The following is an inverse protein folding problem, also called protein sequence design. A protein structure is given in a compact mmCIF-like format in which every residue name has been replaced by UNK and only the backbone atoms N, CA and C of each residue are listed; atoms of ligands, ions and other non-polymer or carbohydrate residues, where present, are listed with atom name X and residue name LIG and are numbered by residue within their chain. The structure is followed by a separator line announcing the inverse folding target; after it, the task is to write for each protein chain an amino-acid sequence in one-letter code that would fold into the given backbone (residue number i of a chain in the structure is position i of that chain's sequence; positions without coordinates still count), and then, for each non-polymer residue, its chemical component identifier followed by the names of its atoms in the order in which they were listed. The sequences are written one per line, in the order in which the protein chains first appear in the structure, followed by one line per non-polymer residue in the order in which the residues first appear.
data_IF_833479761367
#
_entry.id   IF_833479761367
#
_cell.length_a   1.000
_cell.length_b   1.000
_cell.length_c   1.000
_cell.angle_alpha   90.00
_cell.angle_beta   90.00
_cell.angle_gamma   90.00
#
_symmetry.space_group_name_H-M   'P 1'
#
loop_
_entity.id
_entity.type
_entity.pdbx_description
1 polymer ?
#
# COMPACT_ATOMS: atom_id res chain seq x y z
N UNK A 1 1.89 31.02 -47.38
CA UNK A 1 1.25 29.30 -47.53
C UNK A 1 3.34 28.82 -46.96
N UNK A 2 3.46 28.59 -46.07
CA UNK A 2 4.81 27.79 -45.67
C UNK A 2 4.50 26.54 -44.97
N UNK A 3 4.67 25.55 -45.80
CA UNK A 3 4.69 24.48 -45.48
C UNK A 3 5.59 23.86 -44.17
N UNK A 4 4.84 23.60 -43.03
CA UNK A 4 5.21 23.09 -42.23
C UNK A 4 5.51 21.59 -42.27
N UNK A 5 6.58 21.30 -42.26
CA UNK A 5 7.16 19.93 -42.39
C UNK A 5 7.17 19.47 -40.93
N UNK A 6 6.31 18.43 -41.02
CA UNK A 6 6.03 17.01 -40.32
C UNK A 6 6.80 16.71 -39.24
N UNK A 7 6.58 17.14 -38.04
CA UNK A 7 8.09 16.08 -37.08
C UNK A 7 8.42 15.04 -37.49
N UNK A 8 9.18 14.32 -37.46
CA UNK A 8 9.26 12.50 -37.74
C UNK A 8 9.28 12.11 -36.34
N UNK A 9 8.47 11.04 -36.43
CA UNK A 9 8.61 10.33 -35.05
C UNK A 9 10.00 9.75 -35.63
N UNK A 10 10.35 9.61 -33.76
CA UNK A 10 11.52 8.94 -33.74
C UNK A 10 11.55 7.27 -34.38
N UNK A 11 12.46 7.12 -35.07
CA UNK A 11 12.71 6.15 -35.53
C UNK A 11 13.01 5.21 -34.27
N UNK A 12 12.27 3.37 -35.04
CA UNK A 12 12.02 1.81 -33.79
C UNK A 12 13.80 1.93 -33.20
N UNK A 13 13.34 2.41 -32.15
CA UNK A 13 14.41 2.65 -31.01
C UNK A 13 15.48 1.04 -30.61
N UNK A 14 16.74 1.11 -31.30
CA UNK A 14 17.81 0.32 -30.76
C UNK A 14 17.66 0.21 -29.26
N UNK A 15 17.89 -1.15 -28.94
CA UNK A 15 17.34 -1.50 -27.59
C UNK A 15 18.44 -1.13 -26.78
N UNK A 16 19.74 -0.75 -27.53
CA UNK A 16 20.94 -0.54 -26.50
C UNK A 16 20.59 1.17 -26.33
N UNK A 17 19.98 2.00 -26.96
CA UNK A 17 19.71 3.22 -27.20
C UNK A 17 18.56 3.53 -26.00
N UNK A 18 17.65 2.10 -26.02
CA UNK A 18 16.43 2.57 -25.02
C UNK A 18 17.36 2.14 -23.55
N UNK A 19 17.98 1.27 -23.33
CA UNK A 19 18.17 0.62 -22.32
C UNK A 19 19.68 1.71 -21.69
N UNK A 20 19.75 2.75 -22.28
CA UNK A 20 21.01 3.57 -21.99
C UNK A 20 20.11 4.53 -21.60
N UNK A 21 19.03 5.24 -22.12
CA UNK A 21 18.10 6.09 -21.85
C UNK A 21 17.48 6.01 -20.49
N UNK A 22 16.93 4.56 -20.42
CA UNK A 22 16.05 4.20 -19.14
C UNK A 22 17.13 4.04 -18.06
N UNK A 23 18.19 4.09 -18.22
CA UNK A 23 19.32 4.06 -17.22
C UNK A 23 19.68 5.43 -16.43
N UNK A 24 19.67 6.23 -17.57
CA UNK A 24 20.20 7.65 -17.71
C UNK A 24 19.22 8.46 -16.81
N UNK A 25 18.10 8.30 -17.25
CA UNK A 25 17.37 8.93 -16.33
C UNK A 25 16.33 7.99 -15.31
N UNK A 26 16.49 6.92 -15.04
CA UNK A 26 16.43 6.30 -13.70
C UNK A 26 17.61 7.04 -12.58
N UNK A 27 18.45 6.51 -13.02
CA UNK A 27 19.74 7.14 -11.99
C UNK A 27 19.60 8.73 -11.82
N UNK A 28 18.90 9.64 -12.57
CA UNK A 28 18.37 11.16 -12.52
C UNK A 28 17.45 11.01 -11.22
N UNK A 29 16.74 10.52 -11.08
CA UNK A 29 15.43 10.34 -10.33
C UNK A 29 16.19 9.66 -8.65
N UNK A 30 17.04 8.60 -8.87
CA UNK A 30 17.49 8.42 -8.02
C UNK A 30 18.31 8.85 -7.23
N UNK A 31 18.92 10.01 -7.41
CA UNK A 31 19.94 10.91 -7.27
C UNK A 31 19.20 11.82 -6.82
N UNK A 32 18.25 12.31 -7.19
CA UNK A 32 16.82 13.81 -6.60
C UNK A 32 16.47 12.56 -5.67
N UNK A 33 15.93 11.43 -5.45
CA UNK A 33 15.21 10.73 -4.17
C UNK A 33 16.55 11.33 -2.86
N UNK A 34 17.63 10.74 -3.89
CA UNK A 34 18.68 11.32 -2.76
C UNK A 34 19.46 12.41 -2.04
N UNK A 35 18.83 13.25 -2.58
CA UNK A 35 19.11 14.68 -2.22
C UNK A 35 17.91 15.11 -1.65
N UNK A 36 16.55 14.79 -1.45
CA UNK A 36 15.40 15.10 -1.11
C UNK A 36 15.58 15.54 0.74
N UNK A 37 16.70 15.34 1.09
CA UNK A 37 16.63 15.29 2.93
C UNK A 37 15.10 14.80 3.19
N UNK A 38 14.94 15.53 4.57
CA UNK A 38 13.74 15.20 5.13
C UNK A 38 11.98 15.69 4.41
N UNK A 39 12.12 15.69 2.84
CA UNK A 39 11.06 16.43 2.24
C UNK A 39 10.08 15.15 1.75
N UNK A 40 9.66 14.68 3.23
CA UNK A 40 8.63 13.69 2.33
C UNK A 40 7.32 14.11 1.46
N UNK A 41 7.27 15.27 1.03
CA UNK A 41 6.24 15.92 -0.70
C UNK A 41 6.71 15.55 -1.81
N UNK A 42 8.24 15.54 -1.94
CA UNK A 42 8.44 15.30 -2.77
C UNK A 42 8.83 13.52 -3.37
N UNK A 43 8.78 12.07 -2.42
CA UNK A 43 8.92 10.81 -2.30
C UNK A 43 8.07 10.66 -3.29
N UNK A 44 6.60 10.80 -3.04
CA UNK A 44 5.26 9.88 -4.30
C UNK A 44 5.48 10.86 -5.51
N UNK A 45 5.82 11.70 -5.65
CA UNK A 45 6.15 12.04 -7.07
C UNK A 45 7.23 11.38 -7.67
N UNK A 46 8.64 11.28 -6.73
CA UNK A 46 9.53 10.45 -7.73
C UNK A 46 9.25 9.05 -7.74
N UNK A 47 8.41 8.71 -7.02
CA UNK A 47 8.10 7.41 -7.22
C UNK A 47 7.25 7.38 -8.34
N UNK A 48 6.50 8.28 -8.76
CA UNK A 48 5.35 8.42 -9.58
C UNK A 48 6.20 8.56 -10.91
N UNK A 49 7.42 9.16 -11.69
CA UNK A 49 8.30 9.75 -11.72
C UNK A 49 8.74 8.15 -12.39
N UNK A 50 9.39 7.31 -11.36
CA UNK A 50 10.16 6.19 -12.01
C UNK A 50 9.19 5.41 -12.49
N UNK A 51 7.90 5.29 -11.68
CA UNK A 51 6.85 4.18 -12.74
C UNK A 51 6.58 4.63 -13.93
N UNK A 52 6.51 6.30 -14.29
CA UNK A 52 5.94 6.42 -15.72
C UNK A 52 7.57 6.86 -16.52
N UNK A 53 8.32 6.43 -16.51
CA UNK A 53 9.27 6.40 -17.00
C UNK A 53 9.59 4.51 -16.88
N UNK A 54 9.35 4.00 -16.41
CA UNK A 54 9.06 2.20 -16.66
C UNK A 54 7.69 1.68 -17.50
N UNK A 55 6.57 3.03 -17.31
CA UNK A 55 5.33 2.44 -18.45
C UNK A 55 6.07 3.17 -19.78
N UNK A 56 6.89 4.13 -20.05
CA UNK A 56 7.04 5.29 -21.07
C UNK A 56 8.06 3.41 -21.93
N UNK A 57 8.81 2.99 -21.44
CA UNK A 57 9.74 1.64 -21.23
C UNK A 57 9.26 0.39 -21.88
N UNK A 58 8.23 -0.16 -21.22
CA UNK A 58 7.36 -1.15 -21.83
C UNK A 58 6.22 -0.56 -23.03
N UNK A 59 5.99 0.38 -23.09
CA UNK A 59 5.44 1.10 -24.21
C UNK A 59 5.71 1.06 -25.81
N UNK A 60 7.09 1.20 -25.52
CA UNK A 60 8.04 1.33 -26.26
C UNK A 60 8.37 -0.52 -27.12
N UNK A 61 8.76 -1.10 -26.33
CA UNK A 61 8.77 -2.62 -25.79
C UNK A 61 8.00 -3.32 -26.88
N UNK A 62 6.39 -2.93 -26.25
CA UNK A 62 5.34 -3.68 -26.32
C UNK A 62 4.60 -2.70 -28.07
N UNK A 63 5.42 -2.01 -28.45
CA UNK A 63 5.32 -1.30 -29.76
C UNK A 63 6.45 -2.43 -30.85
N UNK A 64 7.72 -2.59 -30.41
CA UNK A 64 8.40 -2.93 -31.30
C UNK A 64 8.67 -4.22 -31.43
N UNK A 65 7.68 -5.22 -30.53
CA UNK A 65 7.35 -6.56 -30.65
C UNK A 65 6.14 -6.81 -31.46
N UNK A 66 5.40 -5.70 -31.81
CA UNK A 66 4.13 -6.01 -32.93
C UNK A 66 2.86 -6.41 -32.13
N UNK A 67 2.84 -6.26 -30.79
CA UNK A 67 1.83 -7.27 -29.61
C UNK A 67 0.77 -6.73 -30.60
N UNK A 68 -0.71 -7.27 -30.85
CA UNK A 68 -1.49 -7.48 -31.18
C UNK A 68 -2.67 -6.40 -30.41
N UNK A 69 -3.38 -5.35 -31.00
CA UNK A 69 -4.03 -4.17 -30.86
C UNK A 69 -5.17 -4.66 -29.98
N UNK A 70 -5.81 -6.24 -29.61
CA UNK A 70 -6.73 -6.64 -29.09
C UNK A 70 -6.38 -7.07 -27.93
N UNK A 71 -4.92 -7.33 -27.12
CA UNK A 71 -4.14 -7.43 -25.84
C UNK A 71 -4.38 -6.30 -25.06
N UNK A 72 -3.92 -6.49 -23.79
CA UNK A 72 -3.72 -5.34 -23.18
C UNK A 72 -2.59 -5.76 -22.39
N UNK A 73 -1.73 -4.34 -22.24
CA UNK A 73 -0.43 -4.82 -20.84
C UNK A 73 -1.05 -3.87 -19.29
N UNK A 74 -0.88 -4.62 -19.12
CA UNK A 74 -1.44 -4.04 -17.26
C UNK A 74 -0.50 -4.06 -16.16
N UNK A 75 -0.36 -3.14 -15.94
CA UNK A 75 0.83 -3.16 -14.02
C UNK A 75 0.23 -3.51 -13.47
N UNK A 76 0.35 -4.29 -12.24
CA UNK A 76 -0.13 -5.31 -10.93
C UNK A 76 0.66 -5.22 -9.76
N UNK A 77 0.11 -5.22 -8.60
CA UNK A 77 0.70 -5.12 -7.90
C UNK A 77 1.28 -3.99 -6.94
N UNK A 78 2.06 -3.37 -6.42
CA UNK A 78 2.68 -2.16 -6.45
C UNK A 78 2.89 -1.17 -7.61
N UNK A 79 3.24 -1.44 -8.67
CA UNK A 79 3.32 -1.09 -9.75
C UNK A 79 2.61 -0.38 -10.71
N UNK A 80 1.10 -1.42 -10.11
CA UNK A 80 -0.15 -1.16 -10.77
C UNK A 80 -0.50 0.15 -9.77
N UNK A 81 -0.69 0.33 -8.33
CA UNK A 81 -0.49 2.12 -8.01
C UNK A 81 0.35 3.08 -8.73
N UNK A 82 0.73 2.62 -9.12
CA UNK A 82 2.18 3.81 -9.94
C UNK A 82 3.23 4.14 -8.85
N UNK A 83 2.98 3.63 -8.15
CA UNK A 83 4.74 3.28 -7.09
C UNK A 83 5.46 2.34 -7.37
N UNK A 84 6.50 3.05 -7.81
CA UNK A 84 8.00 2.37 -7.77
C UNK A 84 8.83 2.40 -7.12
N UNK A 85 9.69 2.21 -6.29
CA UNK A 85 10.73 2.33 -5.21
C UNK A 85 12.12 1.56 -6.36
N UNK A 86 13.26 2.02 -5.94
CA UNK A 86 14.32 2.19 -6.92
C UNK A 86 14.87 0.47 -6.76
N UNK A 87 14.14 -0.37 -6.46
CA UNK A 87 14.93 -2.12 -6.29
C UNK A 87 13.49 -2.50 -6.46
N UNK A 88 12.48 -2.13 -6.36
CA UNK A 88 11.00 -3.17 -6.52
C UNK A 88 10.80 -3.43 -7.99
N UNK A 89 10.56 -4.55 -7.68
CA UNK A 89 9.90 -5.95 -8.85
C UNK A 89 8.91 -5.22 -9.69
N UNK A 90 9.20 -5.04 -11.09
CA UNK A 90 8.06 -4.48 -12.17
C UNK A 90 7.10 -5.97 -12.07
N UNK A 91 5.77 -5.97 -12.28
CA UNK A 91 5.10 -6.75 -12.05
C UNK A 91 3.81 -6.31 -13.24
N UNK A 92 3.94 -6.91 -14.33
CA UNK A 92 2.87 -7.09 -15.23
C UNK A 92 2.30 -7.93 -15.98
N UNK A 93 1.25 -8.12 -16.06
CA UNK A 93 0.23 -8.61 -16.87
C UNK A 93 -0.22 -8.60 -18.37
N UNK A 94 0.22 -9.17 -19.63
CA UNK A 94 -0.45 -8.96 -20.65
C UNK A 94 -1.81 -10.13 -20.56
N UNK A 95 -2.64 -8.94 -20.40
CA UNK A 95 -4.11 -9.73 -20.50
C UNK A 95 -4.77 -9.79 -22.58
N UNK A 96 -5.18 -10.72 -21.91
CA UNK A 96 -5.26 -11.75 -23.39
C UNK A 96 -7.44 -11.41 -23.50
N UNK A 97 -7.46 -11.77 -24.56
CA UNK A 97 -9.16 -11.69 -24.41
C UNK A 97 -9.44 -13.62 -24.64
N UNK A 98 -10.52 -13.55 -24.01
CA UNK A 98 -11.34 -14.93 -23.55
C UNK A 98 -11.10 -15.56 -25.16
N UNK A 99 -10.52 -16.98 -25.11
CA UNK A 99 -10.49 -17.90 -26.96
C UNK A 99 -9.85 -17.36 -27.59
N UNK A 100 -8.40 -16.00 -27.44
CA UNK A 100 -6.91 -16.00 -27.41
C UNK A 100 -6.11 -17.62 -27.35
N UNK A 101 -5.74 -18.49 -27.54
CA UNK A 101 -4.59 -19.10 -27.79
C UNK A 101 -3.39 -18.41 -28.26
N UNK A 102 -2.49 -18.57 -27.12
CA UNK A 102 -1.15 -18.10 -27.69
C UNK A 102 -0.49 -19.45 -27.79
N UNK A 103 -0.82 -20.73 -27.35
CA UNK A 103 0.71 -21.84 -27.40
C UNK A 103 0.03 -22.32 -27.97
N UNK A 104 -1.24 -22.23 -29.03
CA UNK A 104 -0.97 -22.97 -30.59
C UNK A 104 -0.84 -21.92 -31.42
N UNK A 105 -0.81 -20.99 -31.59
CA UNK A 105 -0.03 -19.65 -32.20
C UNK A 105 0.75 -19.16 -32.18
N UNK A 106 1.84 -19.81 -32.73
CA UNK A 106 3.18 -19.73 -33.10
C UNK A 106 3.84 -18.10 -33.08
N UNK A 107 2.87 -17.22 -33.67
CA UNK A 107 3.29 -16.11 -34.12
C UNK A 107 2.85 -15.15 -33.00
N UNK A 108 2.01 -15.33 -32.27
CA UNK A 108 1.09 -14.77 -30.97
C UNK A 108 2.27 -15.12 -30.11
N UNK A 109 2.78 -16.70 -30.04
CA UNK A 109 4.34 -17.10 -28.79
C UNK A 109 5.30 -16.25 -29.30
N UNK A 110 5.88 -16.26 -30.11
CA UNK A 110 7.11 -15.57 -30.78
C UNK A 110 7.04 -13.74 -30.32
N UNK A 111 5.55 -12.94 -30.40
CA UNK A 111 5.84 -11.58 -30.08
C UNK A 111 5.48 -11.63 -28.78
N UNK A 112 4.91 -12.54 -28.22
CA UNK A 112 5.36 -12.37 -26.69
C UNK A 112 6.46 -12.43 -26.21
N UNK A 113 7.49 -13.71 -26.32
CA UNK A 113 8.29 -14.39 -26.31
C UNK A 113 9.55 -12.96 -26.78
N UNK A 114 9.55 -12.53 -27.89
CA UNK A 114 10.15 -11.29 -28.26
C UNK A 114 10.30 -10.00 -27.39
N UNK A 115 8.78 -9.91 -26.95
CA UNK A 115 8.64 -8.64 -25.99
C UNK A 115 9.57 -8.70 -24.94
N UNK A 116 8.82 -10.25 -23.70
CA UNK A 116 9.68 -10.41 -22.45
C UNK A 116 11.20 -10.25 -22.73
N UNK A 117 11.47 -10.96 -23.72
CA UNK A 117 13.16 -10.96 -24.17
C UNK A 117 13.78 -9.18 -23.67
N UNK A 118 12.89 -8.57 -24.78
CA UNK A 118 13.22 -7.23 -24.75
C UNK A 118 13.29 -6.57 -23.50
N UNK A 119 12.27 -6.79 -22.82
CA UNK A 119 12.02 -6.22 -21.20
C UNK A 119 13.51 -6.62 -20.71
N UNK A 120 13.85 -7.72 -20.50
CA UNK A 120 15.09 -8.08 -19.90
C UNK A 120 16.47 -7.75 -20.66
N UNK A 121 16.43 -7.47 -21.94
CA UNK A 121 17.85 -7.18 -22.19
C UNK A 121 18.09 -5.32 -22.29
N UNK A 122 16.59 -4.44 -21.80
CA UNK A 122 16.84 -3.30 -21.61
C UNK A 122 16.93 -3.10 -20.01
N UNK A 123 17.07 -4.24 -19.37
CA UNK A 123 17.00 -4.32 -18.23
C UNK A 123 16.22 -3.73 -16.54
N UNK A 124 15.16 -3.97 -17.57
CA UNK A 124 13.77 -4.33 -16.39
C UNK A 124 13.58 -5.59 -16.14
N UNK A 125 13.83 -6.19 -15.20
CA UNK A 125 13.72 -7.00 -14.31
C UNK A 125 11.94 -7.10 -13.90
N UNK A 126 10.99 -8.11 -14.83
CA UNK A 126 9.76 -7.75 -15.00
C UNK A 126 9.46 -9.48 -14.30
N UNK A 127 8.67 -9.42 -13.45
CA UNK A 127 7.76 -10.71 -13.47
C UNK A 127 6.65 -10.06 -14.11
N UNK A 128 6.44 -11.24 -15.17
CA UNK A 128 5.63 -11.36 -16.23
C UNK A 128 4.41 -12.67 -15.87
N UNK A 129 2.94 -12.50 -16.40
CA UNK A 129 1.74 -13.52 -16.36
C UNK A 129 0.94 -12.99 -17.71
N UNK A 130 0.80 -14.18 -18.31
CA UNK A 130 0.03 -14.14 -19.35
C UNK A 130 -1.43 -14.78 -19.42
N UNK A 131 -2.49 -13.98 -19.33
CA UNK A 131 -4.06 -14.36 -18.77
C UNK A 131 -4.54 -14.06 -19.74
N UNK A 132 -5.75 -14.97 -20.11
CA UNK A 132 -7.28 -14.37 -20.62
C UNK A 132 -8.09 -13.68 -19.66
N UNK A 133 -9.39 -13.02 -19.58
CA UNK A 133 -10.11 -12.77 -18.07
C UNK A 133 -10.50 -13.76 -17.78
N UNK A 134 -11.12 -14.72 -18.97
CA UNK A 134 -11.34 -16.11 -17.73
C UNK A 134 -10.19 -16.95 -16.70
N UNK A 135 -8.97 -16.87 -17.40
CA UNK A 135 -7.96 -17.63 -16.31
C UNK A 135 -7.45 -16.55 -15.36
N UNK A 136 -7.71 -14.96 -15.67
CA UNK A 136 -7.44 -14.19 -13.94
C UNK A 136 -8.61 -14.36 -13.55
N UNK A 137 -9.52 -14.55 -13.27
CA UNK A 137 -10.81 -14.49 -12.63
C UNK A 137 -10.76 -15.71 -12.26
N UNK A 138 -10.38 -17.04 -12.65
CA UNK A 138 -10.66 -18.12 -12.37
C UNK A 138 -9.02 -18.49 -11.01
N UNK A 139 -7.68 -17.98 -11.65
CA UNK A 139 -6.93 -17.59 -10.76
C UNK A 139 -7.05 -16.99 -9.56
N UNK A 140 -7.62 -15.69 -9.63
CA UNK A 140 -7.82 -14.97 -8.44
C UNK A 140 -9.14 -15.49 -7.39
N UNK A 141 -10.09 -16.22 -7.97
CA UNK A 141 -10.82 -17.34 -7.54
C UNK A 141 -10.22 -17.99 -6.25
N UNK A 142 -9.00 -18.60 -6.49
CA UNK A 142 -8.47 -19.34 -6.06
C UNK A 142 -6.95 -19.26 -5.04
N UNK A 143 -6.46 -17.97 -5.29
CA UNK A 143 -5.46 -17.86 -4.79
C UNK A 143 -5.43 -15.95 -4.00
N UNK A 144 -5.64 -15.58 -3.31
CA UNK A 144 -5.89 -14.19 -2.40
C UNK A 144 -5.02 -13.50 -3.30
N UNK A 145 -3.36 -13.80 -3.10
CA UNK A 145 -2.71 -13.36 -3.74
C UNK A 145 -2.49 -12.41 -4.73
N UNK A 146 -3.34 -13.50 -5.87
CA UNK A 146 -3.51 -13.10 -7.11
C UNK A 146 -4.76 -12.29 -7.11
N UNK A 147 -5.57 -12.30 -6.77
CA UNK A 147 -6.90 -11.59 -6.67
C UNK A 147 -6.76 -10.17 -6.16
N UNK A 148 -5.24 -9.75 -5.08
CA UNK A 148 -4.68 -8.96 -4.34
C UNK A 148 -4.20 -7.93 -5.97
N UNK A 149 -3.11 -8.20 -5.95
CA UNK A 149 -2.66 -8.04 -7.57
C UNK A 149 -3.23 -7.08 -8.48
N UNK A 150 -4.63 -8.59 -9.14
CA UNK A 150 -5.57 -7.23 -9.65
C UNK A 150 -6.29 -6.71 -9.56
N UNK A 151 -6.81 -6.36 -7.68
CA UNK A 151 -7.21 -5.40 -7.51
C UNK A 151 -6.49 -4.19 -8.05
N UNK A 152 -5.43 -4.05 -7.76
CA UNK A 152 -4.51 -2.89 -8.10
C UNK A 152 -4.46 -2.35 -9.38
N UNK A 153 -4.55 -3.39 -10.43
CA UNK A 153 -4.76 -3.25 -11.98
C UNK A 153 -4.94 -1.99 -12.33
N UNK A 154 -3.81 -1.79 -13.15
CA UNK A 154 -3.87 -0.31 -13.93
C UNK A 154 -3.13 -0.64 -15.64
N UNK A 155 -4.30 -0.16 -16.39
CA UNK A 155 -3.67 -0.55 -17.93
C UNK A 155 -2.56 0.59 -18.48
N UNK A 156 -1.61 -0.03 -18.86
CA UNK A 156 -0.41 0.64 -19.73
C UNK A 156 -0.60 0.97 -20.69
N UNK A 157 -0.99 0.01 -21.64
CA UNK A 157 -1.27 -0.02 -23.25
C UNK A 157 -1.90 -0.81 -23.96
N UNK A 158 -2.72 -0.92 -25.00
CA UNK A 158 -3.14 -1.84 -25.43
C UNK A 158 -4.50 -1.58 -25.43
N UNK A 159 -5.59 -2.92 -25.35
CA UNK A 159 -6.98 -2.69 -25.74
C UNK A 159 -7.67 -2.20 -24.22
N UNK A 160 -7.76 -0.76 -24.41
CA UNK A 160 -8.58 -0.25 -23.52
C UNK A 160 -10.34 -0.92 -22.84
N UNK A 161 -11.10 -1.33 -24.10
CA UNK A 161 -12.36 -2.16 -24.24
C UNK A 161 -12.38 -3.31 -23.27
N UNK A 162 -10.67 -4.38 -23.45
CA UNK A 162 -10.31 -5.69 -22.79
C UNK A 162 -10.56 -5.38 -21.54
N UNK A 163 -9.73 -4.03 -21.02
CA UNK A 163 -9.07 -4.12 -19.81
C UNK A 163 -10.63 -3.36 -18.88
N UNK A 164 -11.91 -2.63 -19.77
CA UNK A 164 -12.89 -2.05 -18.96
C UNK A 164 -13.71 -3.50 -18.81
N UNK A 165 -13.73 -4.39 -19.30
CA UNK A 165 -14.16 -5.82 -19.51
C UNK A 165 -13.93 -6.30 -18.52
N UNK A 166 -12.53 -6.48 -17.90
CA UNK A 166 -12.21 -7.14 -17.39
C UNK A 166 -12.07 -7.01 -15.60
N UNK A 167 -12.43 -5.52 -15.71
CA UNK A 167 -12.27 -4.76 -14.70
C UNK A 167 -14.01 -4.82 -13.83
N UNK A 168 -14.78 -4.73 -14.74
CA UNK A 168 -15.99 -5.31 -14.52
C UNK A 168 -16.69 -6.81 -14.29
N UNK A 169 -15.90 -7.65 -15.10
CA UNK A 169 -15.80 -8.91 -14.39
C UNK A 169 -15.65 -9.52 -13.17
N UNK A 170 -14.64 -8.58 -13.02
CA UNK A 170 -13.46 -9.04 -11.92
C UNK A 170 -13.99 -8.61 -10.32
N UNK A 171 -14.94 -7.34 -10.41
CA UNK A 171 -15.11 -6.39 -9.38
C UNK A 171 -16.78 -7.35 -9.15
N UNK A 172 -17.68 -7.99 -10.29
CA UNK A 172 -19.10 -8.51 -10.02
C UNK A 172 -18.46 -9.49 -9.77
N UNK A 173 -17.27 -10.83 -9.50
CA UNK A 173 -17.17 -11.77 -8.87
C UNK A 173 -16.22 -12.18 -7.47
N UNK A 174 -15.56 -10.90 -7.27
CA UNK A 174 -15.16 -10.34 -5.78
C UNK A 174 -16.43 -10.04 -4.76
N UNK A 175 -16.18 -10.76 -4.37
CA UNK A 175 -16.91 -10.58 -3.12
C UNK A 175 -16.17 -9.39 -1.66
N UNK A 176 -16.45 -8.70 -1.29
CA UNK A 176 -15.69 -7.63 -0.26
C UNK A 176 -15.73 -8.11 1.15
N UNK A 177 -16.37 -9.09 1.87
CA UNK A 177 -16.86 -9.21 2.85
C UNK A 177 -15.80 -10.73 2.79
N UNK A 178 -15.77 -11.46 1.83
CA UNK A 178 -14.74 -12.60 1.80
C UNK A 178 -13.01 -12.05 1.72
N UNK A 179 -12.96 -11.27 0.86
CA UNK A 179 -11.89 -10.90 0.58
C UNK A 179 -11.45 -10.23 1.67
N UNK A 180 -11.83 -9.34 2.89
CA UNK A 180 -11.76 -8.44 3.89
C UNK A 180 -11.23 -9.99 4.51
N UNK A 181 -12.26 -11.11 5.25
CA UNK A 181 -11.93 -11.63 5.80
C UNK A 181 -10.06 -12.74 5.67
N UNK A 182 -10.48 -13.13 4.16
CA UNK A 182 -8.91 -13.32 4.01
C UNK A 182 -7.91 -12.53 4.15
N UNK A 183 -8.00 -11.56 3.87
CA UNK A 183 -7.20 -10.16 4.21
C UNK A 183 -6.75 -9.98 5.31
N UNK A 184 -7.63 -10.07 6.64
CA UNK A 184 -7.62 -9.94 7.84
C UNK A 184 -6.85 -11.44 8.27
N UNK A 185 -6.72 -12.80 7.65
CA UNK A 185 -6.25 -13.82 8.39
C UNK A 185 -4.63 -13.66 7.98
N UNK A 186 -4.07 -12.93 6.15
CA UNK A 186 -3.00 -12.98 5.82
C UNK A 186 -2.23 -11.77 6.70
N UNK A 187 -2.83 -11.06 7.37
CA UNK A 187 -2.64 -10.00 7.96
C UNK A 187 -1.94 -10.58 9.55
N UNK A 188 -3.11 -11.34 10.08
CA UNK A 188 -2.61 -12.12 11.17
C UNK A 188 -1.21 -13.02 10.85
N UNK A 189 -1.33 -13.79 10.08
CA UNK A 189 -0.05 -14.56 10.14
C UNK A 189 1.09 -13.50 9.39
N UNK A 190 1.39 -13.06 8.75
CA UNK A 190 2.22 -12.01 8.67
C UNK A 190 2.57 -11.53 9.94
N UNK A 191 1.78 -10.56 10.35
CA UNK A 191 2.35 -9.91 11.94
C UNK A 191 2.67 -11.80 13.01
N UNK A 192 2.37 -12.36 12.90
CA UNK A 192 3.02 -13.77 13.77
C UNK A 192 4.52 -13.61 13.50
N UNK A 193 4.45 -14.17 12.30
CA UNK A 193 5.92 -14.12 11.61
C UNK A 193 7.50 -13.12 12.02
N UNK A 194 6.67 -11.81 12.25
CA UNK A 194 7.15 -11.16 13.18
C UNK A 194 7.59 -10.17 14.81
N UNK A 195 6.66 -11.29 15.48
CA UNK A 195 6.63 -11.73 16.53
C UNK A 195 5.46 -11.17 17.22
N UNK A 196 4.24 -10.29 16.23
CA UNK A 196 3.13 -9.21 16.82
C UNK A 196 3.93 -7.99 17.45
N UNK A 197 4.58 -7.30 17.26
CA UNK A 197 5.22 -6.48 17.27
C UNK A 197 6.00 -5.19 16.49
N UNK A 198 5.16 -3.65 16.43
CA UNK A 198 6.05 -2.91 16.01
C UNK A 198 7.31 -2.22 16.75
N UNK A 199 7.74 -2.97 17.35
CA UNK A 199 8.80 -2.37 18.28
C UNK A 199 10.27 -3.02 18.05
N UNK A 200 10.58 -4.26 17.09
CA UNK A 200 11.02 -4.82 17.06
C UNK A 200 12.61 -3.82 16.82
N UNK A 201 13.86 -4.37 17.48
CA UNK A 201 15.05 -3.19 17.33
C UNK A 201 15.41 -3.22 15.33
N UNK A 202 15.25 -4.13 14.95
CA UNK A 202 15.20 -4.25 13.60
C UNK A 202 13.91 -4.37 12.92
N UNK A 203 13.17 -3.70 12.57
CA UNK A 203 12.28 -4.09 12.10
C UNK A 203 12.12 -4.26 10.37
N UNK A 204 10.88 -4.80 9.69
CA UNK A 204 10.55 -4.47 8.43
C UNK A 204 9.65 -3.67 8.23
N UNK A 205 10.14 -2.44 7.83
CA UNK A 205 9.45 -1.19 7.38
C UNK A 205 8.22 -1.59 6.13
N UNK A 206 7.93 -2.61 5.43
CA UNK A 206 6.79 -2.97 4.86
C UNK A 206 6.11 -4.03 5.38
N UNK A 207 6.27 -4.98 6.30
CA UNK A 207 6.01 -6.23 6.62
C UNK A 207 5.68 -6.14 7.94
N UNK A 208 6.24 -5.62 8.96
CA UNK A 208 6.30 -5.86 9.82
C UNK A 208 5.07 -5.25 10.77
N UNK A 209 4.21 -5.44 11.77
CA UNK A 209 3.03 -4.56 12.39
C UNK A 209 3.02 -3.28 12.24
N UNK A 210 2.00 -2.38 11.59
CA UNK A 210 2.77 -0.97 11.38
C UNK A 210 3.07 -0.55 10.24
N UNK A 211 3.13 -1.70 9.62
CA UNK A 211 4.11 -1.16 8.59
C UNK A 211 3.71 -0.86 7.06
N UNK A 212 4.12 -0.77 5.98
CA UNK A 212 3.29 -0.25 4.65
C UNK A 212 2.37 -1.49 4.35
N UNK A 213 2.34 -2.53 4.14
CA UNK A 213 1.90 -3.30 3.99
C UNK A 213 0.25 -3.73 5.00
N UNK A 214 0.52 -2.96 6.18
CA UNK A 214 -0.86 -2.91 7.18
C UNK A 214 -1.50 -1.35 6.39
N UNK A 215 -1.40 -0.77 6.06
CA UNK A 215 -1.76 0.18 5.06
C UNK A 215 -1.96 0.35 3.52
N UNK A 216 -1.54 -0.96 3.00
CA UNK A 216 -2.08 -1.00 1.93
C UNK A 216 -3.37 -2.39 1.68
N UNK A 217 -3.36 -2.94 3.14
CA UNK A 217 -4.44 -3.74 2.99
C UNK A 217 -5.37 -2.98 3.05
N UNK A 218 -5.64 -1.75 4.26
CA UNK A 218 -6.59 -1.20 3.91
C UNK A 218 -7.02 -0.27 2.97
N UNK A 219 -5.89 0.51 1.90
CA UNK A 219 -7.16 0.55 1.23
C UNK A 219 -7.46 -0.65 -0.56
N UNK A 220 -6.41 -2.01 0.33
CA UNK A 220 -7.21 -3.25 -0.90
C UNK A 220 -8.70 -3.13 -0.01
N UNK A 221 -8.88 -3.71 0.99
CA UNK A 221 -10.26 -3.73 1.34
C UNK A 221 -10.86 -2.60 0.70
N UNK A 222 -10.78 -1.58 1.21
CA UNK A 222 -11.25 -0.42 0.81
C UNK A 222 -12.22 -0.48 -0.80
N UNK A 223 -10.61 -0.50 -1.69
CA UNK A 223 -10.96 -0.56 -3.28
C UNK A 223 -12.26 -2.13 -3.67
N UNK A 224 -12.20 -2.78 -2.91
CA UNK A 224 -12.77 -4.01 -3.28
C UNK A 224 -14.19 -3.93 -2.71
N UNK A 225 -14.45 -3.34 -1.53
CA UNK A 225 -15.82 -2.59 -1.19
C UNK A 225 -16.41 -1.20 -1.50
N UNK A 226 -15.51 -1.11 -3.04
CA UNK A 226 -16.05 0.24 -3.23
C UNK A 226 -16.17 1.59 -2.55
N UNK A 227 -15.31 1.40 -1.61
CA UNK A 227 -15.46 2.25 -0.01
C UNK A 227 -14.32 3.53 -0.58
N UNK A 228 -13.56 3.92 -1.38
CA UNK A 228 -12.74 4.72 -2.06
C UNK A 228 -10.90 3.94 -2.05
N UNK A 229 -10.13 4.48 -3.31
CA UNK A 229 -9.05 3.98 -3.30
C UNK A 229 -7.62 5.16 -3.02
N UNK A 230 -8.17 5.62 -2.16
CA UNK A 230 -7.00 6.89 -1.33
C UNK A 230 -7.55 7.14 -0.26
N UNK A 231 -6.16 7.92 0.62
CA UNK A 231 -6.72 8.29 1.91
C UNK A 231 -7.93 9.31 1.72
N UNK A 232 -7.81 10.39 0.68
CA UNK A 232 -8.32 11.19 0.49
C UNK A 232 -10.11 11.27 0.04
N UNK A 233 -9.85 10.15 -0.44
CA UNK A 233 -11.20 9.64 -0.81
C UNK A 233 -12.26 8.61 0.20
N UNK A 234 -11.02 7.86 1.51
CA UNK A 234 -11.57 7.37 2.59
C UNK A 234 -12.62 8.17 3.60
N UNK A 235 -11.58 9.56 3.96
CA UNK A 235 -12.25 10.62 4.37
C UNK A 235 -13.13 11.30 3.99
N UNK A 236 -13.53 11.58 2.75
CA UNK A 236 -15.06 11.81 2.04
C UNK A 236 -15.74 10.60 2.16
N UNK A 237 -15.55 9.41 2.24
CA UNK A 237 -16.72 7.99 2.03
C UNK A 237 -17.12 8.26 3.73
N UNK A 238 -16.39 8.67 4.91
CA UNK A 238 -16.94 8.70 6.35
C UNK A 238 -16.31 7.44 6.80
N UNK A 239 -15.23 6.81 6.52
CA UNK A 239 -14.29 5.30 6.69
C UNK A 239 -13.41 6.10 7.88
N UNK A 240 -13.06 6.85 7.49
CA UNK A 240 -11.87 8.15 8.53
C UNK A 240 -12.21 8.99 8.49
N UNK A 241 -12.02 9.61 9.58
CA UNK A 241 -12.17 11.74 9.53
C UNK A 241 -11.16 12.18 8.99
N UNK A 242 -11.07 13.56 8.66
CA UNK A 242 -9.89 14.05 7.88
C UNK A 242 -9.02 14.25 8.45
N UNK A 243 -8.69 14.52 9.80
CA UNK A 243 -7.49 13.91 10.89
C UNK A 243 -6.59 12.66 10.52
N UNK A 244 -7.65 11.53 10.37
CA UNK A 244 -7.37 10.01 10.39
C UNK A 244 -6.46 9.70 9.03
N UNK A 245 -7.45 10.23 8.05
CA UNK A 245 -7.16 10.69 6.86
C UNK A 245 -5.42 11.16 6.53
N UNK A 246 -5.38 12.50 7.39
CA UNK A 246 -4.45 12.84 7.13
C UNK A 246 -3.35 12.20 7.66
N UNK A 247 -2.98 11.67 8.87
CA UNK A 247 -2.48 10.76 9.56
C UNK A 247 -1.79 9.77 8.70
N UNK A 248 -2.82 9.01 8.23
CA UNK A 248 -2.72 7.74 7.71
C UNK A 248 -1.70 7.85 6.21
N UNK A 249 -1.57 9.33 5.47
CA UNK A 249 -1.29 9.77 4.45
C UNK A 249 0.09 10.61 4.32
N UNK A 250 0.30 10.76 6.37
CA UNK A 250 1.81 11.17 6.64
C UNK A 250 2.86 9.99 6.98
N UNK A 251 1.65 9.08 7.79
CA UNK A 251 2.37 7.31 7.68
C UNK A 251 2.83 6.98 6.47
N UNK A 252 2.53 6.94 5.61
CA UNK A 252 2.21 6.34 4.30
C UNK A 252 3.94 6.91 3.78
N UNK A 253 3.84 7.99 3.50
CA UNK A 253 4.71 8.99 3.37
C UNK A 253 6.70 8.80 4.03
N UNK A 254 6.01 8.72 5.55
CA UNK A 254 7.34 8.24 6.23
C UNK A 254 7.73 7.18 6.21
N UNK A 255 7.14 6.24 6.02
CA UNK A 255 7.42 4.67 5.39
C UNK A 255 7.85 4.11 4.80
N UNK A 256 7.51 4.78 3.61
CA UNK A 256 7.62 5.24 2.03
C UNK A 256 9.28 5.68 1.75
N UNK A 257 8.91 7.10 2.46
CA UNK A 257 10.66 7.33 2.31
C UNK A 257 11.78 6.43 3.12
N UNK A 258 11.41 5.92 4.25
CA UNK A 258 12.87 4.86 4.70
C UNK A 258 12.96 4.12 4.30
N UNK A 259 11.98 3.29 3.30
CA UNK A 259 11.79 1.91 2.87
C UNK A 259 12.78 2.27 1.21
N UNK A 260 12.69 3.95 0.53
CA UNK A 260 13.16 4.29 -0.40
C UNK A 260 14.82 4.51 -0.41
N UNK A 261 15.07 4.77 1.43
CA UNK A 261 16.35 5.28 1.59
C UNK A 261 17.39 4.27 1.66
N UNK A 262 16.36 3.00 2.42
CA UNK A 262 17.13 1.83 2.23
C UNK A 262 17.45 0.93 1.14
N UNK A 263 16.58 1.40 0.35
CA UNK A 263 16.94 0.81 -0.84
C UNK A 263 17.93 1.26 -1.52
N UNK A 264 18.24 2.77 -1.42
CA UNK A 264 18.97 3.60 -2.18
C UNK A 264 20.96 3.25 -1.52
N UNK A 265 20.68 3.14 0.11
CA UNK A 265 21.81 2.78 0.49
C UNK A 265 22.42 1.89 0.36
N UNK A 266 21.37 0.46 0.80
CA UNK A 266 21.60 -0.63 0.43
C UNK A 266 22.05 -1.14 -1.29
N UNK A 267 21.78 -0.67 -1.54
CA UNK A 267 21.59 -1.24 -3.12
C UNK A 267 21.09 -2.08 -3.67
N UNK A 268 20.50 -2.68 -3.10
CA UNK A 268 19.40 -3.34 -3.53
C UNK A 268 18.03 -2.99 -2.76
N UNK A 269 17.08 -4.45 -3.00
CA UNK A 269 15.95 -4.31 -2.30
C UNK A 269 16.49 -4.66 -0.67
N UNK A 270 16.28 -4.05 -0.09
CA UNK A 270 16.17 -4.04 1.36
C UNK A 270 14.61 -3.33 2.45
N UNK A 271 14.00 -4.11 3.23
CA UNK A 271 12.78 -3.55 3.59
C UNK A 271 13.09 -3.62 5.11
N UNK A 272 14.46 -3.73 5.83
CA UNK A 272 14.74 -4.51 7.22
C UNK A 272 15.56 -2.63 7.70
N UNK A 273 15.64 -2.80 8.86
CA UNK A 273 16.06 -1.57 9.42
C UNK A 273 17.02 -2.10 10.09
N UNK A 274 17.85 -2.60 9.31
CA UNK A 274 19.12 -3.72 10.39
C UNK A 274 20.22 -2.49 11.21
N UNK A 275 20.85 -3.11 11.97
CA UNK A 275 21.87 -2.16 12.90
C UNK A 275 22.73 -1.29 11.81
N UNK A 276 23.86 -2.22 10.37
CA UNK A 276 24.36 -1.14 10.15
C UNK A 276 23.94 -0.73 9.03
N UNK A 277 22.48 -0.74 8.68
CA UNK A 277 21.75 0.87 8.23
C UNK A 277 21.03 1.43 8.62
N UNK A 278 20.55 1.36 10.53
CA UNK A 278 20.27 2.33 10.92
C UNK A 278 20.78 3.46 10.59
N UNK A 279 22.21 3.67 10.83
CA UNK A 279 22.41 5.14 10.77
C UNK A 279 22.83 5.63 9.25
N UNK A 280 23.10 5.29 8.56
CA UNK A 280 23.51 5.88 7.67
C UNK A 280 21.70 6.24 6.84
N UNK A 281 21.08 5.64 7.18
CA UNK A 281 19.70 6.41 6.46
C UNK A 281 19.21 6.97 7.50
N UNK A 282 19.16 7.15 9.08
CA UNK A 282 19.18 8.22 9.69
C UNK A 282 20.12 9.65 9.38
N UNK A 283 21.07 9.30 8.89
CA UNK A 283 21.78 10.71 8.38
C UNK A 283 21.19 11.14 7.02
N UNK A 284 20.73 10.39 6.37
CA UNK A 284 19.91 10.67 4.93
C UNK A 284 18.72 11.29 5.28
N UNK A 285 18.42 11.35 6.53
CA UNK A 285 16.98 12.12 6.95
C UNK A 285 17.60 13.42 7.35
N UNK A 286 18.95 13.52 7.80
CA UNK A 286 19.11 14.56 7.99
C UNK A 286 19.62 14.96 9.49
N UNK A 287 19.28 13.83 10.28
CA UNK A 287 19.53 13.45 11.98
C UNK A 287 21.03 13.33 12.40
N UNK A 288 21.41 13.97 13.23
CA UNK A 288 22.56 13.67 13.37
C UNK A 288 23.08 13.71 15.13
N UNK A 289 23.64 13.32 15.28
CA UNK A 289 24.33 12.65 16.93
C UNK A 289 24.15 14.41 18.24
N UNK A 290 23.21 14.17 18.79
CA UNK A 290 23.08 15.16 19.98
C UNK A 290 23.95 14.93 21.04
N UNK A 291 24.66 16.35 21.71
CA UNK A 291 25.69 16.09 22.22
C UNK A 291 25.36 17.25 23.50
N UNK A 292 25.66 16.57 24.89
CA UNK A 292 25.01 17.20 25.98
C UNK A 292 25.74 18.05 26.74
N UNK A 293 25.56 19.18 27.47
CA UNK A 293 26.69 20.54 27.84
C UNK A 293 27.70 19.82 27.78
N UNK A 294 27.78 18.88 28.47
CA UNK A 294 29.13 18.03 29.20
C UNK A 294 30.29 17.58 28.14
N UNK A 295 29.35 17.93 26.56
CA UNK A 295 30.47 16.83 25.55
C UNK A 295 29.92 15.42 25.57
N UNK A 296 29.46 15.00 26.15
CA UNK A 296 28.59 13.14 26.09
C UNK A 296 27.50 13.09 25.06
N UNK A 297 27.49 12.02 24.42
CA UNK A 297 26.50 11.32 23.51
C UNK A 297 25.70 11.35 24.17
N UNK A 298 24.61 12.49 23.68
CA UNK A 298 23.10 12.60 24.51
C UNK A 298 22.25 11.70 23.58
N UNK A 299 22.01 11.75 22.56
CA UNK A 299 21.03 11.07 21.54
C UNK A 299 21.63 10.60 19.90
N UNK A 300 22.05 9.66 19.63
CA UNK A 300 21.96 8.93 18.57
C UNK A 300 21.36 9.03 16.90
N UNK A 301 21.63 9.57 16.12
CA UNK A 301 20.83 9.68 14.87
C UNK A 301 20.19 8.48 14.64
N UNK A 302 20.32 7.59 14.83
CA UNK A 302 20.07 6.06 14.61
C UNK A 302 18.74 6.67 15.71
N UNK A 303 18.36 6.38 16.74
CA UNK A 303 18.03 6.37 18.07
C UNK A 303 16.35 7.23 17.48
N UNK A 304 16.36 8.54 17.21
CA UNK A 304 15.87 9.44 16.77
C UNK A 304 15.00 9.25 15.33
N UNK A 305 15.86 8.19 14.31
CA UNK A 305 14.87 7.81 13.03
C UNK A 305 13.67 6.64 13.69
N UNK A 306 14.49 5.93 14.76
CA UNK A 306 13.84 4.24 15.22
C UNK A 306 12.91 5.40 15.90
N UNK A 307 12.84 6.34 16.82
CA UNK A 307 11.77 7.01 17.63
C UNK A 307 10.62 7.63 16.60
N UNK A 308 11.11 8.19 15.41
CA UNK A 308 10.09 8.09 14.54
C UNK A 308 9.38 7.22 14.02
N UNK A 309 10.17 6.25 13.62
CA UNK A 309 9.42 4.95 12.87
C UNK A 309 8.19 4.35 14.27
N UNK A 310 8.71 3.56 15.57
CA UNK A 310 8.05 3.81 16.23
C UNK A 310 7.12 4.34 16.56
N UNK A 311 6.59 5.30 16.56
CA UNK A 311 5.61 6.33 16.96
C UNK A 311 5.13 5.87 15.32
N UNK A 312 5.45 6.28 14.28
CA UNK A 312 4.55 6.04 12.88
C UNK A 312 3.76 4.76 13.28
N UNK A 313 4.78 3.09 13.30
CA UNK A 313 4.04 2.26 13.04
C UNK A 313 3.15 1.90 14.21
N UNK A 314 3.47 2.16 15.93
CA UNK A 314 2.27 2.38 16.67
C UNK A 314 1.19 3.26 16.15
N UNK A 315 0.94 4.03 15.71
CA UNK A 315 -0.28 4.90 14.96
C UNK A 315 -0.96 4.15 14.09
N UNK A 316 0.61 3.45 12.98
CA UNK A 316 -0.82 2.77 11.95
C UNK A 316 -1.33 1.67 12.14
N UNK A 317 -0.64 0.41 13.23
CA UNK A 317 -1.11 -0.19 13.88
C UNK A 317 -2.84 -0.14 14.26
N UNK A 318 -2.73 0.87 14.95
CA UNK A 318 -4.15 1.37 16.00
C UNK A 318 -4.90 1.78 14.63
N UNK A 319 -4.27 2.66 14.09
CA UNK A 319 -5.65 2.97 12.97
C UNK A 319 -5.70 2.15 11.65
N UNK A 320 -5.24 1.17 11.69
CA UNK A 320 -5.43 0.25 11.01
C UNK A 320 -6.77 -0.73 11.70
N UNK A 321 -6.21 -0.95 12.73
CA UNK A 321 -7.10 -1.99 13.50
C UNK A 321 -8.79 -1.48 13.54
N UNK A 322 -8.81 -0.03 13.73
CA UNK A 322 -10.08 1.00 13.38
C UNK A 322 -10.84 0.70 12.09
N UNK A 323 -9.74 1.03 11.40
CA UNK A 323 -10.21 0.90 10.36
C UNK A 323 -11.04 -0.05 9.22
N UNK A 324 -10.05 -1.20 9.65
CA UNK A 324 -10.61 -2.75 9.14
C UNK A 324 -11.69 -3.09 10.05
N UNK A 325 -12.10 -2.55 10.90
CA UNK A 325 -13.52 -2.94 11.98
C UNK A 325 -14.20 -1.97 11.57
N UNK A 326 -14.22 -0.76 10.80
CA UNK A 326 -15.15 0.37 10.82
C UNK A 326 -15.93 -0.28 9.13
N UNK A 327 -14.31 -0.76 7.99
CA UNK A 327 -14.75 -1.58 6.67
C UNK A 327 -15.73 -2.46 6.98
N UNK A 328 -15.15 -3.89 7.96
CA UNK A 328 -16.07 -4.76 8.14
C UNK A 328 -17.98 -4.58 9.00
N UNK A 329 -17.71 -3.83 9.65
CA UNK A 329 -19.17 -3.38 9.61
C UNK A 329 -19.74 -2.93 8.94
N UNK A 330 -19.50 -1.77 7.42
CA UNK A 330 -19.88 -1.64 7.05
C UNK A 330 -20.54 -2.30 6.14
N UNK A 331 -19.85 -3.33 5.42
CA UNK A 331 -19.94 -4.40 4.64
C UNK A 331 -21.05 -5.62 5.58
N UNK A 332 -20.78 -5.74 6.63
CA UNK A 332 -21.66 -6.72 7.20
C UNK A 332 -23.08 -5.94 7.64
N UNK A 333 -23.70 -4.81 7.85
CA UNK A 333 -24.64 -3.94 7.98
C UNK A 333 -25.48 -4.22 6.27
N UNK A 334 -24.74 -3.49 5.41
CA UNK A 334 -25.03 -3.61 4.12
C UNK A 334 -25.81 -5.50 3.67
N UNK A 335 -25.09 -6.37 4.44
CA UNK A 335 -26.12 -7.83 4.06
C UNK A 335 -26.92 -8.01 4.77
N UNK A 336 -26.57 -7.91 6.15
CA UNK A 336 -27.88 -8.19 7.26
C UNK A 336 -28.51 -7.01 8.49
N UNK A 337 -29.52 -6.84 8.63
CA UNK A 337 -29.20 -5.73 9.78
C UNK A 337 -28.48 -5.97 10.96
N UNK A 338 -27.76 -5.31 11.75
CA UNK A 338 -26.65 -5.62 13.08
C UNK A 338 -28.02 -5.64 14.04
N UNK A 339 -27.72 -6.47 14.93
CA UNK A 339 -28.51 -6.09 16.59
C UNK A 339 -28.78 -5.46 17.06
N UNK A 340 -29.57 -4.85 17.77
CA UNK A 340 -29.99 -3.37 18.37
C UNK A 340 -28.45 -3.56 19.45
N UNK A 341 -28.06 -1.89 19.76
CA UNK A 341 -27.09 -2.58 20.57
C UNK A 341 -27.57 -2.50 22.09
N UNK A 342 -27.45 -3.30 23.20
CA UNK A 342 -27.60 -3.67 24.40
C UNK A 342 -27.18 -2.44 25.58
N UNK A 343 -27.70 -1.70 26.22
CA UNK A 343 -27.16 -0.82 26.77
C UNK A 343 -26.23 -1.87 28.33
N UNK A 344 -25.34 -1.51 28.72
CA UNK A 344 -24.57 -2.40 30.29
C UNK A 344 -24.81 -1.01 31.11
N UNK A 345 -24.66 0.57 30.93
CA UNK A 345 -24.68 1.48 31.72
C UNK A 345 -24.93 2.99 31.20
N UNK A 346 -24.52 3.67 31.62
CA UNK A 346 -25.02 5.10 30.98
C UNK A 346 -23.64 5.48 30.12
N UNK A 347 -22.35 5.05 30.12
CA UNK A 347 -21.32 5.17 29.50
C UNK A 347 -20.90 3.93 28.18
N UNK A 348 -21.90 2.95 28.26
CA UNK A 348 -21.35 1.67 27.76
C UNK A 348 -22.34 1.09 27.45
N UNK A 349 -22.23 -0.14 25.79
CA UNK A 349 -23.12 -0.60 25.33
C UNK A 349 -22.42 -2.05 24.72
N UNK A 350 -23.32 -2.77 24.61
CA UNK A 350 -22.82 -4.24 24.03
C UNK A 350 -23.33 -4.12 22.44
N UNK A 351 -22.45 -4.09 21.35
CA UNK A 351 -22.91 -4.04 20.36
C UNK A 351 -22.84 -5.35 19.32
N UNK A 352 -23.29 -6.25 19.95
CA UNK A 352 -23.53 -7.71 19.08
C UNK A 352 -21.65 -8.31 19.44
N UNK A 353 -21.45 -8.27 20.72
CA UNK A 353 -20.40 -8.50 21.32
C UNK A 353 -19.16 -7.54 21.65
N UNK A 354 -19.51 -5.95 20.94
CA UNK A 354 -18.61 -5.43 20.79
C UNK A 354 -18.50 -4.67 22.13
N UNK A 355 -17.97 -4.10 22.73
CA UNK A 355 -18.48 -2.96 23.74
C UNK A 355 -17.82 -1.16 22.91
N UNK A 356 -18.80 -1.23 22.83
CA UNK A 356 -19.25 0.43 22.54
C UNK A 356 -19.55 1.60 23.64
N UNK A 357 -18.85 3.02 23.29
CA UNK A 357 -19.32 3.64 24.01
C UNK A 357 -20.47 4.64 23.88
N UNK A 358 -21.75 4.83 24.70
CA UNK A 358 -22.38 5.83 24.82
C UNK A 358 -22.48 6.61 23.75
N UNK A 359 -21.19 7.23 23.79
CA UNK A 359 -20.78 8.71 23.07
C UNK A 359 -19.46 9.09 22.65
N UNK A 360 -19.67 9.59 21.30
CA UNK A 360 -18.24 9.98 21.16
C UNK A 360 -17.10 10.77 22.09
N UNK A 361 -18.26 11.34 23.05
CA UNK A 361 -16.89 12.63 24.04
C UNK A 361 -17.64 11.72 25.64
N UNK A 362 -17.65 10.34 25.68
CA UNK A 362 -17.53 9.37 27.04
C UNK A 362 -16.19 10.15 27.70
N UNK A 363 -15.20 9.80 26.72
CA UNK A 363 -14.20 10.36 28.11
C UNK A 363 -13.88 11.20 28.41
N UNK A 364 -14.00 12.46 27.50
CA UNK A 364 -13.78 13.94 28.07
C UNK A 364 -14.81 14.34 29.15
N UNK A 365 -16.00 13.70 29.51
CA UNK A 365 -17.18 14.08 30.27
C UNK A 365 -16.55 13.26 31.46
N UNK A 366 -15.87 12.35 30.96
CA UNK A 366 -15.61 11.20 32.27
C UNK A 366 -14.48 10.63 32.35
N UNK A 367 -12.89 11.29 32.47
CA UNK A 367 -11.90 10.42 32.37
C UNK A 367 -11.86 9.27 32.99
N UNK A 368 -12.53 9.24 34.03
CA UNK A 368 -12.43 7.59 34.42
C UNK A 368 -13.22 6.76 34.00
N UNK A 369 -14.44 6.96 32.75
CA UNK A 369 -14.22 5.90 32.10
C UNK A 369 -13.45 5.31 31.21
N UNK A 370 -12.00 5.92 31.16
CA UNK A 370 -10.74 4.80 30.62
C UNK A 370 -10.56 3.74 31.13
N UNK A 371 -10.71 4.12 32.14
CA UNK A 371 -9.98 2.72 32.93
C UNK A 371 -11.44 1.98 33.42
N UNK A 372 -12.50 2.48 33.22
CA UNK A 372 -14.00 1.67 33.53
C UNK A 372 -13.65 0.52 32.55
N UNK A 373 -13.80 1.30 31.22
CA UNK A 373 -13.34 0.61 29.72
C UNK A 373 -13.08 -0.92 29.55
N UNK A 374 -11.90 -1.20 30.54
CA UNK A 374 -11.16 -2.30 30.57
C UNK A 374 -11.88 -2.92 31.39
N UNK A 375 -12.54 -2.32 32.63
CA UNK A 375 -12.95 -3.32 33.79
C UNK A 375 -14.48 -3.65 33.35
N UNK A 376 -14.91 -3.03 32.44
CA UNK A 376 -16.21 -3.60 31.84
C UNK A 376 -15.98 -4.48 30.98
N UNK A 377 -14.79 -4.21 30.19
CA UNK A 377 -14.41 -5.54 28.79
C UNK A 377 -14.31 -6.78 29.68
N UNK A 378 -13.37 -7.15 30.49
CA UNK A 378 -13.55 -8.14 31.75
C UNK A 378 -14.54 -8.77 32.02
N UNK A 379 -15.52 -7.99 33.09
CA UNK A 379 -16.69 -8.36 33.48
C UNK A 379 -18.29 -8.15 32.60
N UNK A 380 -18.01 -7.93 31.61
CA UNK A 380 -19.49 -8.28 31.06
C UNK A 380 -19.36 -9.36 30.10
N UNK A 381 -19.96 -10.41 30.59
CA UNK A 381 -20.17 -11.70 30.01
C UNK A 381 -20.62 -11.32 28.24
N UNK A 382 -19.73 -11.82 27.30
CA UNK A 382 -20.59 -12.12 25.99
C UNK A 382 -19.70 -10.90 25.36
N UNK A 383 -19.23 -10.00 25.46
CA UNK A 383 -18.28 -8.60 24.91
C UNK A 383 -16.44 -9.72 24.74
N UNK A 384 -16.06 -9.09 23.25
CA UNK A 384 -15.45 -10.10 23.26
C UNK A 384 -14.11 -9.29 22.30
N UNK A 385 -14.27 -7.83 22.02
CA UNK A 385 -13.93 -6.80 21.24
C UNK A 385 -14.53 -5.37 21.82
N UNK A 386 -13.43 -4.25 21.89
CA UNK A 386 -13.82 -2.90 21.53
C UNK A 386 -14.40 -2.91 19.91
N UNK A 387 -15.68 -1.64 20.33
CA UNK A 387 -15.94 -1.53 18.72
C UNK A 387 -14.79 -0.48 18.19
N UNK A 388 -14.84 0.26 16.98
CA UNK A 388 -14.44 1.00 16.34
C UNK A 388 -14.58 2.02 17.19
N UNK A 389 -15.45 2.12 17.42
CA UNK A 389 -16.26 3.68 18.14
C UNK A 389 -15.41 3.88 19.39
N UNK A 390 -15.65 2.77 20.16
CA UNK A 390 -14.35 2.90 21.58
C UNK A 390 -13.01 3.02 21.12
N UNK A 391 -12.40 2.27 20.32
CA UNK A 391 -10.73 2.45 19.75
C UNK A 391 -11.09 3.99 19.61
N UNK A 392 -11.56 4.34 18.92
CA UNK A 392 -11.07 5.73 18.24
C UNK A 392 -11.51 6.92 19.20
N UNK A 393 -12.49 6.34 20.48
CA UNK A 393 -12.53 7.29 21.41
C UNK A 393 -11.27 7.29 22.24
N UNK A 394 -11.02 6.64 22.76
CA UNK A 394 -9.53 5.77 23.46
C UNK A 394 -8.45 6.52 22.87
N UNK A 395 -7.91 6.46 21.28
CA UNK A 395 -7.24 6.95 20.34
C UNK A 395 -7.21 8.41 20.38
N UNK A 396 -8.60 9.21 20.82
CA UNK A 396 -8.53 10.73 21.10
C UNK A 396 -8.41 11.13 22.22
N UNK A 397 -8.57 10.09 23.36
CA UNK A 397 -8.50 10.44 24.68
C UNK A 397 -7.14 10.52 25.28
N UNK A 398 -6.28 10.09 24.54
CA UNK A 398 -4.94 9.58 25.00
C UNK A 398 -3.72 10.82 26.00
N UNK A 399 -4.67 11.90 25.77
CA UNK A 399 -4.18 12.85 26.52
C UNK A 399 -4.68 13.65 27.90
N UNK A 400 -5.66 12.78 28.21
CA UNK A 400 -6.43 13.18 29.53
C UNK A 400 -6.29 12.02 30.67
N UNK A 401 -5.54 11.67 30.02
CA UNK A 401 -4.56 10.43 31.52
C UNK A 401 -3.08 10.82 31.37
N UNK A 402 -3.19 12.49 32.39
CA UNK A 402 -2.02 12.84 32.70
C UNK A 402 -1.31 12.91 34.14
N UNK A 403 -0.68 13.76 34.67
CA UNK A 403 -0.52 13.80 36.07
C UNK A 403 -1.26 13.84 36.86
N UNK A 404 -2.33 14.52 36.33
CA UNK A 404 -3.70 15.15 37.43
C UNK A 404 -4.88 13.50 37.69
N UNK A 405 -4.72 12.78 36.52
CA UNK A 405 -5.36 11.70 36.37
C UNK A 405 -4.58 10.87 37.75
#
# INVERSE_FOLDING_TARGET
MTQTSPLAAPALDDLASLRASYRERKQALLTELGDSGNRMRGMNHVLGQLARLTDEVLMALWRRAGLRPRFALLAVGGFGRGELFPYSDIDVLVLLPDGADCDSDLACKTDLEAFITSCWDVGLEIGSSVRTVSECLATAAQDITVCTSLVEARLITGSRALFTQFSKRFREQLDPLDFLVAKKLEMRQRHAKFEDTPYALEPNCKESPGGLRDLQIILWVARAAGLGKSWGELGKSGLATPREARQLARNDRLLSLIRARLHLIARRREDRLVFDLQTAVAESFGFRNTFSDDGRLAERASEQLMRQYYWCAKAVSQLNQILMQVIEERLRSARAPMRPARRIDDEFLDKGGLLEVASDDTYQKNPHAILRTFLVYEQELGVKQLSARTLRALYNARSLMDSEY
#
